data_IF_138866252008
#
_entry.id   IF_138866252008
#
_cell.length_a   1.000
_cell.length_b   1.000
_cell.length_c   1.000
_cell.angle_alpha   90.00
_cell.angle_beta   90.00
_cell.angle_gamma   90.00
#
_symmetry.space_group_name_H-M   'P 1'
#
loop_
_entity.id
_entity.type
_entity.pdbx_description
1 polymer ?
#
# COMPACT_ATOMS: atom_id res chain seq x y z
N UNK A 1 -8.88 2.07 -10.25
CA UNK A 1 -7.55 1.41 -9.08
C UNK A 1 -8.00 1.96 -7.49
N UNK A 2 -8.20 1.24 -6.99
CA UNK A 2 -8.71 1.67 -5.17
C UNK A 2 -7.25 1.70 -4.81
N UNK A 3 -6.54 2.48 -4.11
CA UNK A 3 -5.96 1.81 -2.86
C UNK A 3 -6.25 2.01 -1.31
N UNK A 4 -5.68 1.24 -0.73
CA UNK A 4 -5.97 1.11 0.68
C UNK A 4 -5.12 0.87 1.52
N UNK A 5 -5.37 1.31 2.50
CA UNK A 5 -4.50 1.15 3.70
C UNK A 5 -4.61 0.21 4.88
N UNK A 6 -3.95 -0.77 5.51
CA UNK A 6 -5.20 -1.84 6.19
C UNK A 6 -3.65 -2.40 7.16
N UNK A 7 -4.25 -2.73 8.21
CA UNK A 7 -3.22 -3.09 9.06
C UNK A 7 -3.08 -4.97 9.41
N UNK A 8 -1.97 -5.32 9.00
CA UNK A 8 -1.84 -6.94 9.11
C UNK A 8 -0.80 -6.95 9.77
N UNK A 9 -0.49 -7.90 10.48
CA UNK A 9 0.49 -8.69 11.74
C UNK A 9 1.13 -7.15 12.64
N UNK A 10 0.44 -6.38 13.09
CA UNK A 10 0.49 -5.11 13.34
C UNK A 10 0.87 -3.90 13.46
N UNK A 11 1.50 -4.05 11.54
CA UNK A 11 1.84 -2.94 10.86
C UNK A 11 0.57 -2.38 10.02
N UNK A 12 0.83 -1.24 9.87
CA UNK A 12 0.19 -0.66 8.52
C UNK A 12 0.88 -0.72 7.45
N UNK A 13 -0.05 -0.96 6.40
CA UNK A 13 0.37 -1.27 4.88
C UNK A 13 -0.47 -0.38 4.00
N UNK A 14 0.07 -0.47 2.99
CA UNK A 14 -0.46 0.00 1.32
C UNK A 14 -0.59 -1.11 0.59
N UNK A 15 -2.13 -1.23 0.04
CA UNK A 15 -2.32 -2.51 -1.43
C UNK A 15 -3.10 -1.78 -2.00
N UNK A 16 -3.68 -2.47 -2.90
CA UNK A 16 -4.48 -2.02 -3.90
C UNK A 16 -5.52 -2.77 -4.01
N UNK A 17 -6.84 -2.53 -4.13
CA UNK A 17 -8.29 -3.71 -4.29
C UNK A 17 -8.37 -4.05 -5.39
N UNK A 18 -8.02 -5.37 -5.69
CA UNK A 18 -8.74 -6.20 -6.98
C UNK A 18 -10.00 -6.86 -6.86
N UNK A 19 -10.92 -6.64 -7.25
CA UNK A 19 -12.23 -7.21 -6.90
C UNK A 19 -12.57 -7.30 -5.44
N UNK A 20 -12.77 -8.60 -4.82
CA UNK A 20 -12.63 -8.32 -3.86
C UNK A 20 -11.69 -8.83 -2.33
N UNK A 21 -10.33 -8.64 -3.55
CA UNK A 21 -8.61 -8.61 -2.33
C UNK A 21 -8.07 -8.02 -2.24
N UNK A 22 -7.21 -7.40 -1.54
CA UNK A 22 -6.30 -6.84 -1.15
C UNK A 22 -4.86 -7.16 -1.73
N UNK A 23 -4.28 -6.75 -2.51
CA UNK A 23 -2.66 -6.93 -3.21
C UNK A 23 -2.28 -6.16 -2.31
N UNK A 24 -1.20 -7.20 -1.15
CA UNK A 24 -0.28 -6.47 -0.24
C UNK A 24 0.70 -5.79 -0.87
N UNK A 25 1.37 -4.69 -0.78
CA UNK A 25 2.86 -4.09 -0.87
C UNK A 25 4.00 -3.96 -0.30
N UNK A 26 3.46 -5.20 1.00
CA UNK A 26 4.80 -5.48 1.75
C UNK A 26 5.46 -6.36 1.16
N UNK A 27 5.76 -6.32 -0.48
CA UNK A 27 7.07 -7.26 -0.94
C UNK A 27 7.78 -6.72 -1.41
N UNK A 28 7.39 -4.73 -1.30
CA UNK A 28 8.13 -4.10 -1.70
C UNK A 28 8.83 -3.08 -0.35
N UNK A 29 10.19 -3.50 -0.33
CA UNK A 29 10.45 -2.57 1.14
C UNK A 29 10.85 -0.96 0.41
N UNK A 30 10.76 -0.55 -0.59
CA UNK A 30 11.24 0.58 -1.12
C UNK A 30 9.67 1.51 -0.87
N UNK A 31 8.59 0.96 -1.10
CA UNK A 31 6.98 1.23 -0.79
C UNK A 31 6.69 2.03 0.47
N UNK A 32 6.55 2.96 0.82
CA UNK A 32 6.20 3.46 1.45
C UNK A 32 5.23 3.38 2.24
N UNK A 33 4.67 3.24 3.66
CA UNK A 33 3.58 2.30 4.73
C UNK A 33 2.94 3.72 4.71
N UNK A 34 2.51 4.72 4.75
CA UNK A 34 1.48 6.02 4.43
C UNK A 34 1.16 6.39 3.23
N UNK A 35 -0.06 6.30 3.41
CA UNK A 35 -0.81 6.79 2.17
C UNK A 35 -0.09 7.99 1.60
N UNK A 36 -0.21 9.13 2.19
CA UNK A 36 0.64 10.14 1.68
C UNK A 36 1.77 10.30 1.00
N UNK A 37 2.55 9.48 2.08
CA UNK A 37 4.02 9.51 1.56
C UNK A 37 4.53 9.04 -0.06
N UNK A 38 3.27 8.30 -0.04
CA UNK A 38 3.09 7.02 -1.35
C UNK A 38 2.86 7.96 -2.34
N UNK A 39 1.58 8.95 -2.11
CA UNK A 39 0.92 9.39 -3.15
C UNK A 39 1.87 10.50 -3.41
N UNK A 40 2.82 11.14 -2.74
CA UNK A 40 4.07 12.09 -2.73
C UNK A 40 4.82 11.29 -3.31
N UNK A 41 5.50 10.29 -3.70
CA UNK A 41 6.57 9.84 -4.24
C UNK A 41 6.31 9.71 -5.47
N UNK A 42 5.00 9.42 -5.97
CA UNK A 42 4.33 9.54 -7.39
C UNK A 42 4.80 8.36 -8.24
N UNK A 43 4.80 8.41 -9.66
CA UNK A 43 4.55 7.13 -10.26
C UNK A 43 5.54 6.06 -10.18
N UNK A 44 6.93 6.83 -9.46
CA UNK A 44 8.17 5.89 -9.41
C UNK A 44 8.36 4.96 -7.70
N UNK A 45 7.18 5.06 -7.37
CA UNK A 45 7.09 4.89 -5.98
C UNK A 45 7.09 3.12 -5.50
#
# INVERSE_FOLDING_TARGET
>A
MKLVSFRHRGMTRIGAVTGESVVDGDADPALPREMCAFLAAGPDA
#
